data_IF_594884765646
#
_entry.id   IF_594884765646
#
_cell.length_a   1.000
_cell.length_b   1.000
_cell.length_c   1.000
_cell.angle_alpha   90.00
_cell.angle_beta   90.00
_cell.angle_gamma   90.00
#
_symmetry.space_group_name_H-M   'P 1'
#
loop_
_entity.id
_entity.type
_entity.pdbx_description
1 polymer ?
#
# COMPACT_ATOMS: atom_id res chain seq x y z
N UNK A 1 2.35 54.25 -66.96
CA UNK A 1 1.03 54.00 -65.96
C UNK A 1 1.12 53.30 -64.70
N UNK A 2 0.57 54.33 -63.51
CA UNK A 2 0.56 53.92 -62.41
C UNK A 2 0.99 52.36 -61.38
N UNK A 3 1.32 53.88 -60.44
CA UNK A 3 1.61 52.96 -59.07
C UNK A 3 0.11 53.23 -58.38
N UNK A 4 0.13 52.37 -57.24
CA UNK A 4 -0.47 52.71 -55.90
C UNK A 4 0.61 51.60 -54.86
N UNK A 5 0.10 51.96 -53.82
CA UNK A 5 1.06 52.59 -52.15
C UNK A 5 1.12 51.47 -51.45
N UNK A 6 1.85 52.04 -50.64
CA UNK A 6 1.89 51.33 -49.26
C UNK A 6 1.06 51.38 -48.54
N UNK A 7 1.28 49.97 -47.18
CA UNK A 7 0.75 49.88 -45.98
C UNK A 7 1.30 49.35 -45.13
N UNK A 8 2.51 49.53 -44.36
CA UNK A 8 2.99 49.54 -43.01
C UNK A 8 1.67 49.34 -41.75
N UNK A 9 1.30 47.78 -41.48
CA UNK A 9 0.39 47.38 -40.62
C UNK A 9 1.09 47.13 -39.31
N UNK A 10 1.32 48.15 -38.73
CA UNK A 10 1.93 48.21 -37.04
C UNK A 10 0.78 47.36 -36.34
N UNK A 11 0.95 45.87 -36.20
CA UNK A 11 0.51 44.78 -35.37
C UNK A 11 0.79 45.39 -33.93
N UNK A 12 0.30 46.44 -33.56
CA UNK A 12 0.40 46.86 -32.09
C UNK A 12 -0.35 45.40 -30.89
N UNK A 13 0.61 45.14 -30.80
CA UNK A 13 0.44 43.79 -29.28
C UNK A 13 -0.62 45.04 -28.57
N UNK A 14 -1.37 44.85 -27.46
CA UNK A 14 -1.87 45.09 -26.41
C UNK A 14 -1.87 44.16 -25.63
N UNK A 15 -0.71 43.83 -24.71
CA UNK A 15 -0.66 42.84 -23.01
C UNK A 15 -1.65 43.34 -22.31
N UNK A 16 -3.12 42.88 -22.32
CA UNK A 16 -3.96 43.51 -21.04
C UNK A 16 -3.11 42.13 -19.49
N UNK A 17 -2.28 42.65 -19.09
CA UNK A 17 -2.28 41.56 -18.04
C UNK A 17 -3.12 42.14 -16.52
N UNK A 18 -3.90 40.84 -16.82
CA UNK A 18 -4.95 40.56 -15.37
C UNK A 18 -4.13 40.44 -14.70
N UNK A 19 -3.79 41.35 -13.53
CA UNK A 19 -2.95 40.94 -12.14
C UNK A 19 -4.10 39.75 -11.18
N UNK A 20 -4.18 38.87 -11.58
CA UNK A 20 -4.95 38.09 -10.52
C UNK A 20 -4.14 37.72 -9.20
N UNK A 21 -4.48 38.28 -8.65
CA UNK A 21 -3.74 38.55 -7.14
C UNK A 21 -3.63 36.82 -6.63
N UNK A 22 -2.25 36.23 -6.68
CA UNK A 22 -1.82 34.88 -6.34
C UNK A 22 -2.40 34.83 -4.88
N UNK A 23 -3.32 34.60 -4.66
CA UNK A 23 -3.47 33.86 -3.06
C UNK A 23 -2.23 32.93 -2.87
N UNK A 24 -1.25 33.11 -2.09
CA UNK A 24 -0.67 31.75 -1.44
C UNK A 24 -1.70 30.61 -0.36
N UNK A 25 -2.20 29.83 -0.98
CA UNK A 25 -2.08 29.01 0.02
C UNK A 25 -1.26 28.64 1.05
N UNK A 26 -1.32 28.79 2.12
CA UNK A 26 -0.97 28.80 3.17
C UNK A 26 -1.05 27.45 3.49
N UNK A 27 -0.92 25.94 3.36
CA UNK A 27 -0.90 24.49 4.21
C UNK A 27 -0.16 25.14 5.51
N UNK A 28 -0.97 24.59 6.64
CA UNK A 28 -0.57 24.47 8.15
C UNK A 28 0.52 23.39 8.10
N UNK A 29 1.83 23.69 8.28
CA UNK A 29 3.00 22.37 8.83
C UNK A 29 2.50 21.93 9.40
N UNK A 30 1.78 21.76 10.23
CA UNK A 30 1.08 20.95 11.35
C UNK A 30 0.02 19.82 10.64
N UNK A 31 0.36 18.51 10.65
CA UNK A 31 -0.90 17.46 10.55
C UNK A 31 -1.58 17.21 11.45
N UNK A 32 -2.84 18.65 11.64
CA UNK A 32 -4.36 18.29 11.88
C UNK A 32 -5.13 17.68 11.20
N UNK A 33 -5.08 16.44 12.31
CA UNK A 33 -6.36 15.21 12.17
C UNK A 33 -7.72 16.18 12.15
N UNK A 34 -8.45 16.01 10.99
CA UNK A 34 -9.34 16.64 11.03
C UNK A 34 -10.37 15.83 12.93
N UNK A 35 -11.16 17.10 13.03
CA UNK A 35 -11.92 16.89 14.23
C UNK A 35 -13.02 15.44 14.01
N UNK A 36 -12.80 14.88 15.12
CA UNK A 36 -13.59 13.18 14.94
C UNK A 36 -12.89 12.06 14.11
N UNK A 37 -11.39 12.15 13.79
CA UNK A 37 -10.69 11.34 13.63
C UNK A 37 -9.91 10.48 14.31
N UNK A 38 -9.95 11.20 15.61
CA UNK A 38 -9.41 10.42 16.60
C UNK A 38 -9.36 8.38 16.65
N UNK A 39 -8.97 7.37 17.20
CA UNK A 39 -8.86 6.28 17.30
C UNK A 39 -9.83 6.12 18.47
N UNK A 40 -11.07 6.13 17.86
CA UNK A 40 -12.28 5.82 19.16
C UNK A 40 -12.93 4.69 19.24
N UNK A 41 -11.57 3.42 19.11
CA UNK A 41 -12.18 2.25 19.48
C UNK A 41 -12.18 2.22 21.10
N UNK A 42 -13.07 2.12 21.66
CA UNK A 42 -13.93 2.01 23.19
C UNK A 42 -13.55 0.41 22.95
N UNK A 43 -13.20 -0.61 24.53
CA UNK A 43 -13.45 -1.84 24.84
C UNK A 43 -14.45 -2.05 24.38
N UNK A 44 -14.71 -3.37 24.61
CA UNK A 44 -16.32 -4.10 23.69
C UNK A 44 -17.23 -3.65 24.98
N UNK A 45 -17.82 -3.35 24.83
CA UNK A 45 -18.90 -3.14 26.01
C UNK A 45 -19.06 -4.40 26.66
N UNK A 46 -19.03 -4.30 28.03
CA UNK A 46 -19.11 -5.45 29.18
C UNK A 46 -20.41 -5.84 29.12
N UNK A 47 -20.71 -7.22 28.43
CA UNK A 47 -21.55 -8.27 28.42
C UNK A 47 -22.44 -8.51 29.99
N UNK A 48 -23.48 -7.91 30.47
CA UNK A 48 -23.28 -8.39 32.05
C UNK A 48 -24.05 -9.85 31.62
N UNK A 49 -23.07 -11.05 31.96
CA UNK A 49 -23.50 -12.45 31.92
C UNK A 49 -24.80 -12.22 32.85
N UNK A 50 -24.87 -11.88 33.99
CA UNK A 50 -26.35 -11.78 34.58
C UNK A 50 -27.54 -10.58 34.63
N UNK A 51 -27.56 -9.96 33.30
CA UNK A 51 -28.62 -9.60 32.85
C UNK A 51 -30.12 -10.03 32.60
N UNK A 52 -30.97 -9.57 33.34
CA UNK A 52 -32.42 -10.08 33.72
C UNK A 52 -33.11 -10.47 32.56
N UNK A 53 -32.88 -9.79 31.15
CA UNK A 53 -33.22 -9.55 30.28
C UNK A 53 -32.19 -10.61 28.97
N UNK A 54 -31.17 -11.22 29.47
CA UNK A 54 -30.84 -12.31 29.01
C UNK A 54 -31.02 -13.50 28.77
N UNK A 55 -31.99 -13.80 27.46
CA UNK A 55 -32.47 -15.25 27.21
C UNK A 55 -31.87 -16.29 27.16
N UNK A 56 -30.76 -16.66 28.02
CA UNK A 56 -29.56 -18.11 27.85
C UNK A 56 -30.51 -19.33 28.51
N UNK A 57 -30.47 -20.32 27.89
CA UNK A 57 -31.01 -21.61 28.02
C UNK A 57 -30.01 -21.81 29.30
N UNK A 58 -30.88 -22.70 30.17
CA UNK A 58 -30.09 -23.13 31.43
C UNK A 58 -28.61 -23.69 31.74
N UNK A 59 -27.98 -23.34 32.49
CA UNK A 59 -26.84 -23.60 32.41
C UNK A 59 -25.78 -23.24 31.19
N UNK A 60 -26.16 -22.46 30.24
CA UNK A 60 -25.33 -21.94 29.29
C UNK A 60 -24.56 -20.55 29.56
N UNK A 61 -23.60 -20.31 29.36
CA UNK A 61 -22.62 -19.41 29.67
C UNK A 61 -22.64 -18.59 28.25
N UNK A 62 -22.01 -17.24 28.36
CA UNK A 62 -21.57 -16.19 27.74
C UNK A 62 -20.02 -16.88 26.30
N UNK A 63 -20.00 -16.74 25.43
CA UNK A 63 -18.82 -16.62 24.87
C UNK A 63 -18.07 -15.79 25.12
N UNK A 64 -16.41 -15.88 25.49
CA UNK A 64 -15.85 -14.80 25.11
C UNK A 64 -16.03 -13.79 24.21
N UNK A 65 -15.87 -12.61 24.62
CA UNK A 65 -15.77 -11.43 23.69
C UNK A 65 -15.14 -11.35 22.40
N UNK A 66 -15.43 -11.48 21.00
CA UNK A 66 -14.01 -11.08 20.17
C UNK A 66 -14.25 -9.87 19.45
N UNK A 67 -13.27 -9.69 19.96
CA UNK A 67 -12.28 -8.41 19.34
C UNK A 67 -12.66 -8.91 17.01
N UNK A 68 -13.45 -7.73 16.97
CA UNK A 68 -13.08 -7.95 15.65
C UNK A 68 -12.25 -6.84 14.49
N UNK A 69 -11.32 -7.59 13.71
CA UNK A 69 -10.15 -6.93 12.84
C UNK A 69 -10.72 -5.57 11.69
N UNK A 70 -10.62 -4.34 12.83
CA UNK A 70 -10.73 -3.40 11.89
C UNK A 70 -9.45 -3.55 10.19
N UNK A 71 -10.02 -3.37 9.05
CA UNK A 71 -9.18 -3.58 8.17
C UNK A 71 -9.27 -2.07 7.50
N UNK A 72 -8.32 -1.96 6.87
CA UNK A 72 -8.31 -0.52 6.51
C UNK A 72 -7.09 -0.89 5.02
N UNK A 73 -7.92 -0.23 3.71
CA UNK A 73 -7.23 -0.58 2.59
C UNK A 73 -6.77 0.50 1.77
N UNK A 74 -5.84 1.03 1.84
CA UNK A 74 -5.49 2.58 1.01
C UNK A 74 -4.38 1.48 -0.20
N UNK A 75 -4.98 2.55 -1.21
CA UNK A 75 -4.44 2.08 -2.84
C UNK A 75 -3.78 3.22 -2.79
N UNK A 76 -2.62 3.31 -3.92
CA UNK A 76 -1.61 4.54 -4.28
C UNK A 76 -2.58 5.22 -5.45
N UNK A 77 -2.71 6.21 -6.28
CA UNK A 77 -3.42 6.26 -7.37
C UNK A 77 -3.02 5.95 -8.60
N UNK A 78 -1.88 6.01 -8.72
CA UNK A 78 -1.02 5.09 -9.76
C UNK A 78 -1.17 3.60 -9.81
N UNK A 79 -2.06 3.35 -8.38
CA UNK A 79 -1.61 1.55 -8.52
C UNK A 79 -0.45 1.15 -7.62
N UNK A 80 0.75 1.77 -7.74
CA UNK A 80 1.78 1.10 -7.68
C UNK A 80 2.06 0.32 -5.86
N UNK A 81 1.53 1.16 -5.31
CA UNK A 81 1.25 0.03 -4.02
C UNK A 81 0.09 0.04 -3.48
N UNK A 82 -0.51 -1.04 -3.03
CA UNK A 82 -1.60 -1.38 -2.02
C UNK A 82 -1.44 -1.48 -0.82
N UNK A 83 -1.68 -0.82 0.53
CA UNK A 83 -1.46 -0.89 1.90
C UNK A 83 -3.04 -1.39 2.81
N UNK A 84 -2.54 -2.29 3.13
CA UNK A 84 -3.49 -2.91 3.97
C UNK A 84 -3.49 -3.29 5.77
N UNK A 85 -3.92 -2.54 6.34
CA UNK A 85 -3.86 -2.20 8.00
C UNK A 85 -4.38 -2.84 8.52
N UNK A 86 -4.31 -3.82 9.68
CA UNK A 86 -5.32 -4.41 10.24
C UNK A 86 -5.02 -3.58 11.78
N UNK A 87 -5.95 -4.17 12.76
CA UNK A 87 -5.54 -3.90 14.09
C UNK A 87 -4.01 -5.01 14.75
N UNK A 88 -4.08 -5.59 13.89
CA UNK A 88 -2.46 -6.50 14.25
C UNK A 88 -1.45 -6.86 13.15
N UNK A 89 -1.49 -6.25 12.21
CA UNK A 89 -1.07 -6.81 11.27
C UNK A 89 -0.39 -5.49 10.02
N UNK A 90 0.56 -5.01 9.33
CA UNK A 90 0.51 -3.87 7.90
C UNK A 90 0.76 -4.86 7.09
N UNK A 91 0.24 -5.01 5.95
CA UNK A 91 0.42 -5.49 4.97
C UNK A 91 0.79 -4.59 3.53
N UNK A 92 1.80 -4.38 2.88
CA UNK A 92 2.30 -3.91 2.14
C UNK A 92 2.05 -4.49 0.60
N UNK A 93 1.55 -4.31 -0.73
CA UNK A 93 1.23 -5.02 -1.71
C UNK A 93 2.21 -4.10 -2.69
N UNK A 94 3.35 -4.27 -3.37
CA UNK A 94 3.93 -3.61 -4.40
C UNK A 94 4.23 -4.14 -5.05
N UNK A 95 3.78 -3.61 -6.37
CA UNK A 95 3.19 -4.50 -7.89
C UNK A 95 4.66 -4.51 -8.48
N UNK A 96 4.90 -5.39 -9.15
CA UNK A 96 6.09 -6.00 -9.71
C UNK A 96 6.84 -4.93 -10.84
N UNK A 97 6.03 -4.19 -11.61
CA UNK A 97 6.36 -3.12 -12.55
C UNK A 97 7.24 -1.85 -11.97
N UNK A 98 7.18 -1.50 -10.64
CA UNK A 98 8.13 -0.73 -9.70
C UNK A 98 9.18 -1.71 -9.06
N UNK A 99 8.84 -2.98 -9.19
CA UNK A 99 10.12 -3.23 -8.34
C UNK A 99 11.30 -3.65 -9.18
N UNK A 100 10.91 -4.47 -10.45
CA UNK A 100 11.75 -5.31 -11.24
C UNK A 100 11.25 -4.95 -12.79
N UNK A 101 11.90 -4.93 -13.61
CA UNK A 101 12.03 -5.31 -15.26
C UNK A 101 10.85 -6.60 -15.59
N UNK A 102 10.54 -6.60 -16.70
CA UNK A 102 10.03 -7.13 -17.57
C UNK A 102 10.46 -8.57 -17.09
N UNK A 103 9.76 -9.89 -16.68
CA UNK A 103 10.59 -11.35 -16.33
C UNK A 103 11.82 -11.24 -15.72
N UNK A 104 11.78 -10.08 -15.27
CA UNK A 104 13.33 -9.96 -13.73
C UNK A 104 12.56 -10.32 -12.12
N UNK A 105 13.72 -10.21 -11.66
CA UNK A 105 13.61 -10.02 -10.29
C UNK A 105 14.68 -9.58 -9.83
N UNK A 106 15.65 -8.83 -11.03
CA UNK A 106 16.80 -7.54 -10.41
C UNK A 106 15.72 -6.19 -10.08
N UNK A 107 16.27 -5.92 -8.78
CA UNK A 107 15.70 -4.54 -8.09
C UNK A 107 16.33 -3.35 -8.61
N UNK A 108 15.91 -2.44 -9.40
CA UNK A 108 16.03 -1.00 -9.43
C UNK A 108 16.38 -0.47 -8.30
N UNK A 109 17.35 0.72 -7.90
CA UNK A 109 17.87 1.39 -7.42
C UNK A 109 16.43 2.26 -6.50
N UNK A 110 15.76 2.96 -7.69
CA UNK A 110 14.25 3.73 -6.57
C UNK A 110 13.52 2.39 -5.39
N UNK A 111 13.35 0.78 -6.45
CA UNK A 111 12.97 0.02 -5.47
C UNK A 111 13.37 -0.14 -4.36
N UNK A 112 14.57 -0.65 -4.07
CA UNK A 112 15.47 -0.94 -3.06
C UNK A 112 15.22 0.88 -2.23
N UNK A 113 15.38 1.93 -2.16
CA UNK A 113 14.86 2.84 -1.45
C UNK A 113 13.27 2.17 -0.87
N UNK A 114 12.76 2.35 -1.69
CA UNK A 114 11.03 2.35 -1.44
C UNK A 114 11.31 0.92 -0.22
N UNK A 115 11.89 0.10 -0.42
CA UNK A 115 12.07 -1.39 0.30
C UNK A 115 12.86 -1.00 1.82
N UNK A 116 13.68 -0.02 1.58
CA UNK A 116 14.26 0.55 2.93
C UNK A 116 13.38 1.25 3.76
N UNK A 117 12.18 1.91 3.13
CA UNK A 117 11.43 2.65 3.97
C UNK A 117 10.54 1.44 4.76
N UNK A 118 10.17 0.64 3.93
CA UNK A 118 9.47 -0.46 4.59
C UNK A 118 10.45 -0.71 5.89
N UNK A 119 11.74 -1.16 5.39
CA UNK A 119 12.28 -1.89 6.76
C UNK A 119 12.33 -0.77 7.99
N UNK A 120 12.40 0.70 7.55
CA UNK A 120 12.39 2.11 8.77
C UNK A 120 10.65 1.62 9.22
N UNK A 121 10.06 1.07 8.71
CA UNK A 121 8.09 0.88 9.41
C UNK A 121 8.62 -0.44 10.61
N UNK A 122 9.22 -1.64 9.94
CA UNK A 122 9.33 -2.81 10.39
C UNK A 122 10.12 -2.46 11.67
N UNK A 123 11.06 -1.87 11.64
CA UNK A 123 11.60 -1.09 13.24
C UNK A 123 10.70 -0.68 13.75
N UNK A 124 10.23 0.56 13.42
CA UNK A 124 9.03 1.03 14.28
C UNK A 124 8.16 0.72 14.76
N UNK A 125 7.84 -0.80 14.05
CA UNK A 125 6.64 -1.45 14.85
C UNK A 125 7.08 -2.73 15.70
N UNK A 126 8.55 -2.73 15.88
CA UNK A 126 9.41 -3.40 16.76
C UNK A 126 9.19 -4.86 16.07
N UNK A 127 8.73 -5.10 14.95
CA UNK A 127 8.49 -6.67 14.46
C UNK A 127 9.70 -7.32 14.17
N UNK A 128 9.23 -8.31 14.95
CA UNK A 128 10.47 -9.44 14.52
C UNK A 128 9.89 -10.81 13.71
N UNK A 129 8.61 -10.71 12.84
CA UNK A 129 8.03 -11.66 11.83
C UNK A 129 7.95 -10.70 10.08
N UNK A 130 8.65 -11.06 9.52
CA UNK A 130 8.60 -10.64 8.51
C UNK A 130 8.06 -11.41 7.28
N UNK A 131 7.17 -11.60 7.05
CA UNK A 131 6.87 -12.52 5.44
C UNK A 131 6.79 -11.92 4.35
N UNK A 132 7.39 -12.47 3.15
CA UNK A 132 7.25 -11.69 2.30
C UNK A 132 7.30 -12.87 0.97
N UNK A 133 5.95 -12.27 0.20
CA UNK A 133 5.15 -13.35 -0.81
C UNK A 133 5.59 -12.78 -1.99
N UNK A 134 5.90 -13.58 -2.86
CA UNK A 134 6.13 -13.08 -4.49
C UNK A 134 4.16 -13.63 -5.27
N UNK A 135 4.13 -13.29 -5.81
CA UNK A 135 2.89 -13.85 -6.78
C UNK A 135 3.43 -13.00 -8.37
N UNK A 136 2.32 -13.65 -9.42
CA UNK A 136 1.82 -13.51 -10.81
C UNK A 136 1.06 -13.70 -10.69
N UNK A 137 0.30 -12.87 -12.41
CA UNK A 137 -0.98 -13.06 -12.93
C UNK A 137 -0.59 -14.51 -13.67
N UNK A 138 -2.01 -14.74 -14.22
CA UNK A 138 -2.34 -15.79 -14.93
C UNK A 138 -1.83 -16.31 -16.06
N UNK A 139 -0.74 -15.07 -16.30
CA UNK A 139 -0.47 -15.29 -18.06
C UNK A 139 1.15 -16.02 -17.92
N UNK A 140 1.55 -17.27 -18.86
CA UNK A 140 2.23 -18.00 -19.13
C UNK A 140 2.03 -19.30 -18.16
N UNK A 141 3.39 -20.30 -17.82
CA UNK A 141 2.94 -21.44 -17.04
C UNK A 141 2.90 -21.53 -15.54
N UNK A 142 2.13 -22.00 -15.28
CA UNK A 142 2.38 -21.97 -13.36
C UNK A 142 3.60 -22.75 -13.02
N UNK A 143 4.25 -23.41 -13.64
CA UNK A 143 5.45 -23.51 -13.06
C UNK A 143 6.54 -22.10 -13.41
N UNK A 144 6.61 -21.92 -14.50
CA UNK A 144 6.90 -20.22 -14.69
C UNK A 144 7.37 -19.23 -13.72
N UNK A 145 5.54 -19.54 -13.32
CA UNK A 145 5.44 -18.27 -12.22
C UNK A 145 5.92 -18.30 -11.09
N UNK A 146 5.97 -19.94 -10.28
CA UNK A 146 5.99 -20.35 -9.13
C UNK A 146 7.53 -20.16 -8.94
N UNK A 147 8.75 -20.26 -10.08
CA UNK A 147 9.83 -19.77 -9.83
C UNK A 147 10.05 -18.16 -10.03
N UNK A 148 9.31 -17.38 -10.82
CA UNK A 148 9.72 -16.81 -10.89
C UNK A 148 9.26 -15.68 -10.01
N UNK A 149 7.99 -15.76 -9.19
CA UNK A 149 7.26 -15.19 -7.52
C UNK A 149 8.70 -15.58 -6.34
N UNK A 150 9.02 -17.12 -6.40
CA UNK A 150 9.80 -16.68 -5.33
C UNK A 150 11.17 -16.32 -5.33
N UNK A 151 11.62 -16.21 -6.75
CA UNK A 151 12.68 -15.29 -6.84
C UNK A 151 12.85 -13.72 -6.63
N UNK A 152 11.63 -13.35 -6.97
CA UNK A 152 11.21 -11.83 -6.73
C UNK A 152 10.87 -11.76 -5.39
N UNK A 153 10.05 -12.80 -4.77
CA UNK A 153 10.35 -12.70 -3.02
C UNK A 153 11.80 -12.86 -2.02
N UNK A 154 12.31 -13.60 -3.07
CA UNK A 154 13.71 -13.27 -2.50
C UNK A 154 14.37 -12.55 -2.43
N UNK A 155 14.34 -11.73 -3.51
CA UNK A 155 15.06 -10.35 -3.91
C UNK A 155 14.87 -9.30 -2.81
N UNK A 156 13.26 -9.33 -2.39
CA UNK A 156 12.54 -8.09 -1.43
C UNK A 156 13.23 -8.51 -0.32
N UNK A 157 13.45 -9.93 0.05
CA UNK A 157 13.90 -10.14 1.64
C UNK A 157 15.30 -9.77 1.68
N UNK A 158 15.83 -10.17 0.56
CA UNK A 158 17.75 -9.99 0.48
C UNK A 158 18.24 -8.26 0.97
N UNK A 159 17.37 -7.67 0.33
CA UNK A 159 16.97 -6.01 0.69
C UNK A 159 16.53 -5.81 1.76
N UNK A 160 15.46 -6.69 2.70
CA UNK A 160 14.87 -5.60 4.29
C UNK A 160 16.12 -7.07 4.82
N UNK A 161 16.42 -7.87 4.89
CA UNK A 161 17.32 -8.62 6.04
C UNK A 161 18.61 -7.80 5.80
N UNK A 162 19.58 -7.23 4.72
CA UNK A 162 20.61 -6.20 4.51
C UNK A 162 19.97 -5.23 5.46
N UNK A 163 18.69 -4.57 5.22
CA UNK A 163 18.73 -3.08 5.95
C UNK A 163 18.42 -3.16 7.13
N UNK A 164 17.38 -3.94 7.70
CA UNK A 164 16.97 -4.40 9.30
C UNK A 164 18.40 -4.80 9.93
N UNK A 165 18.98 -5.79 9.31
CA UNK A 165 20.61 -5.94 10.07
C UNK A 165 20.44 -6.63 11.25
N UNK A 166 19.18 -7.42 11.70
CA UNK A 166 18.70 -7.98 13.15
C UNK A 166 18.69 -9.56 12.73
N UNK A 167 19.36 -10.18 13.55
CA UNK A 167 19.55 -11.45 13.81
C UNK A 167 17.99 -12.59 14.42
N UNK A 168 16.97 -11.27 15.18
CA UNK A 168 15.83 -11.62 16.07
C UNK A 168 14.73 -11.79 15.12
N UNK A 169 15.03 -11.64 13.88
CA UNK A 169 13.87 -10.91 12.63
C UNK A 169 13.45 -12.68 11.96
N UNK A 170 12.86 -12.90 12.24
CA UNK A 170 12.16 -14.29 11.15
C UNK A 170 11.76 -13.92 10.04
N UNK A 171 12.27 -14.20 8.96
CA UNK A 171 11.65 -14.17 7.67
C UNK A 171 10.90 -15.33 7.02
N UNK A 172 9.35 -14.93 6.50
CA UNK A 172 8.77 -16.36 5.77
C UNK A 172 8.72 -15.82 4.22
N UNK A 173 9.40 -16.37 3.49
CA UNK A 173 9.59 -16.18 2.50
C UNK A 173 9.19 -17.08 1.42
N UNK A 174 8.04 -16.44 0.56
CA UNK A 174 7.87 -17.78 -0.61
C UNK A 174 7.04 -17.28 -1.83
N UNK A 175 6.72 -17.86 -3.21
CA UNK A 175 6.54 -17.52 -4.10
C UNK A 175 5.20 -18.73 -4.21
N UNK A 176 3.84 -17.46 -4.83
CA UNK A 176 2.61 -18.26 -4.84
C UNK A 176 2.07 -18.50 -6.35
N UNK A 177 3.17 -17.77 -7.31
CA UNK A 177 2.47 -17.70 -8.59
C UNK A 177 1.23 -17.09 -8.88
N UNK A 178 0.54 -17.85 -9.51
CA UNK A 178 -0.86 -17.22 -10.25
C UNK A 178 -2.42 -17.57 -8.80
N UNK A 179 -1.51 -18.03 -7.81
CA UNK A 179 -2.42 -18.64 -6.64
C UNK A 179 -2.57 -17.05 -5.71
N UNK A 180 -3.78 -17.21 -4.96
CA UNK A 180 -4.28 -15.80 -4.51
C UNK A 180 -4.72 -14.46 -4.90
N UNK A 181 -5.07 -14.40 -6.16
CA UNK A 181 -5.49 -13.19 -6.95
C UNK A 181 -6.47 -12.10 -6.32
N UNK A 182 -5.67 -11.08 -5.76
CA UNK A 182 -6.62 -9.85 -5.17
C UNK A 182 -7.30 -9.02 -6.49
N UNK A 183 -7.50 -9.38 -7.43
CA UNK A 183 -8.17 -8.45 -8.89
C UNK A 183 -8.23 -9.85 -9.71
N UNK A 184 -9.06 -9.27 -11.15
CA UNK A 184 -9.64 -10.15 -11.80
C UNK A 184 -8.67 -10.00 -12.88
N UNK A 185 -8.03 -11.36 -13.23
CA UNK A 185 -7.37 -11.78 -13.88
C UNK A 185 -8.01 -11.46 -16.04
N UNK A 186 -8.89 -11.40 -16.10
CA UNK A 186 -9.49 -11.71 -17.00
C UNK A 186 -9.08 -9.74 -17.95
N UNK A 187 -9.22 -8.80 -16.96
CA UNK A 187 -8.20 -7.14 -17.37
C UNK A 187 -6.83 -7.71 -17.05
N UNK A 188 -6.18 -6.44 -17.88
CA UNK A 188 -4.60 -5.82 -17.42
C UNK A 188 -4.92 -5.00 -16.54
N UNK A 189 -5.56 -4.35 -15.70
CA UNK A 189 -5.60 -3.41 -14.90
C UNK A 189 -5.71 -4.46 -13.44
N UNK A 190 -6.34 -5.79 -13.82
CA UNK A 190 -6.67 -6.83 -12.45
C UNK A 190 -5.25 -7.33 -12.66
N UNK A 191 -4.69 -8.33 -13.37
CA UNK A 191 -3.98 -8.88 -13.87
C UNK A 191 -2.57 -7.73 -13.34
N UNK A 192 -2.10 -6.56 -13.41
CA UNK A 192 -1.18 -5.60 -12.69
C UNK A 192 -1.23 -5.98 -11.52
N UNK A 193 -2.30 -5.69 -10.94
CA UNK A 193 -2.77 -5.60 -9.30
C UNK A 193 -2.01 -7.53 -8.75
N UNK A 194 -2.36 -7.86 -9.49
CA UNK A 194 -1.86 -9.41 -9.00
C UNK A 194 -0.12 -9.95 -9.30
N UNK A 195 0.38 -9.43 -10.21
CA UNK A 195 1.55 -9.07 -10.85
C UNK A 195 2.50 -8.26 -9.16
N UNK A 196 2.58 -8.95 -8.31
CA UNK A 196 3.16 -8.10 -6.68
C UNK A 196 3.96 -9.03 -5.71
N UNK A 197 4.50 -8.06 -5.04
CA UNK A 197 5.01 -8.72 -3.87
C UNK A 197 4.58 -8.52 -2.27
N UNK A 198 4.11 -9.06 -1.67
CA UNK A 198 3.57 -8.54 -0.27
C UNK A 198 4.86 -8.57 0.39
N UNK A 199 4.91 -7.76 1.44
CA UNK A 199 5.68 -7.48 3.05
C UNK A 199 4.81 -7.36 4.38
N UNK A 200 4.32 -8.21 4.67
CA UNK A 200 3.90 -7.92 5.90
C UNK A 200 4.18 -8.14 7.22
N UNK A 201 4.02 -7.49 8.27
CA UNK A 201 4.41 -7.46 9.75
C UNK A 201 3.31 -7.03 10.78
N UNK A 202 3.66 -8.10 11.87
CA UNK A 202 2.85 -7.64 13.16
C UNK A 202 2.84 -5.92 13.31
N UNK A 203 2.07 -5.26 13.88
CA UNK A 203 1.70 -3.76 13.96
C UNK A 203 1.34 -4.08 15.66
N UNK A 204 2.55 -3.19 16.34
CA UNK A 204 2.28 -2.97 17.96
C UNK A 204 1.42 -1.94 17.62
N UNK A 205 0.59 -1.99 18.69
CA UNK A 205 -0.70 -1.25 19.09
C UNK A 205 -0.20 0.29 19.22
N UNK A 206 -0.60 1.45 19.30
CA UNK A 206 0.20 2.88 19.30
C UNK A 206 -0.31 2.60 21.50
#
# INVERSE_FOLDING_TARGET
MTSPPRLLAAVTLMLATTVYGTTTAHADDDPNDPPGTEPSASAPVEVDANDPDLKLPDGATLAQAKVLDIKSVVEEQSGDERREDTNTSVTLALQAEVLFGKDSSKLGAEAKARIRGIADEIRTQNATRVRVFGFTDNLGSSAHGDVLSKRRANAVHDVLSQSLNDADITYEVRGYGEQYPIADNATEAGRKKNRRVEVSFPRTEP
#
